data_IF_394919786219
#
_entry.id   IF_394919786219
#
_cell.length_a   1.000
_cell.length_b   1.000
_cell.length_c   1.000
_cell.angle_alpha   90.00
_cell.angle_beta   90.00
_cell.angle_gamma   90.00
#
_symmetry.space_group_name_H-M   'P 1'
#
loop_
_entity.id
_entity.type
_entity.pdbx_description
1 polymer ?
#
# COMPACT_ATOMS: atom_id res chain seq x y z
N UNK A 1 4.07 -1.44 -4.11
CA UNK A 1 4.21 -1.16 -2.44
C UNK A 1 4.73 0.77 -2.09
N UNK A 2 5.07 1.42 -3.39
CA UNK A 2 5.11 2.49 -2.81
C UNK A 2 3.73 3.16 -2.86
N UNK A 3 2.55 3.16 -2.85
CA UNK A 3 1.24 3.68 -2.79
C UNK A 3 1.21 3.25 -1.07
N UNK A 4 1.47 2.23 -0.51
CA UNK A 4 1.70 2.00 0.88
C UNK A 4 2.51 2.61 1.73
N UNK A 5 3.57 3.09 1.02
CA UNK A 5 4.81 4.08 2.26
C UNK A 5 3.96 5.44 1.35
N UNK A 6 3.66 6.00 0.75
CA UNK A 6 3.20 7.24 0.82
C UNK A 6 1.92 7.64 1.40
N UNK A 7 0.83 6.22 1.78
CA UNK A 7 -0.37 6.33 2.41
C UNK A 7 -0.38 6.58 4.09
N UNK A 8 0.95 5.65 4.55
CA UNK A 8 1.43 5.15 5.79
C UNK A 8 2.25 6.75 6.08
N UNK A 9 3.28 7.14 5.22
CA UNK A 9 3.90 8.58 5.72
C UNK A 9 3.47 9.50 6.46
N UNK A 10 4.13 10.60 6.82
CA UNK A 10 3.70 11.87 7.00
C UNK A 10 3.31 12.69 5.78
N UNK A 11 2.42 13.42 5.93
CA UNK A 11 1.86 14.11 5.14
C UNK A 11 2.49 15.04 4.07
N UNK A 12 3.57 15.89 4.74
CA UNK A 12 4.60 16.17 3.80
C UNK A 12 5.36 14.99 3.25
N UNK A 13 5.81 14.30 3.24
CA UNK A 13 6.31 13.34 1.98
C UNK A 13 5.63 12.85 1.07
N UNK A 14 4.03 13.11 1.19
CA UNK A 14 3.82 13.26 -0.29
C UNK A 14 3.45 14.53 -0.56
N UNK A 15 3.34 15.51 0.10
CA UNK A 15 3.45 16.92 -0.91
C UNK A 15 4.52 17.04 -1.31
N UNK A 16 5.77 17.20 -0.89
CA UNK A 16 7.20 16.56 -1.10
C UNK A 16 7.47 15.82 -2.75
N UNK A 17 6.76 14.69 -2.31
CA UNK A 17 6.61 13.28 -3.88
C UNK A 17 6.12 14.28 -4.80
N UNK A 18 4.53 14.80 -4.41
CA UNK A 18 4.06 15.83 -5.42
C UNK A 18 4.72 16.94 -6.04
N UNK A 19 5.24 17.16 -5.40
CA UNK A 19 5.77 18.87 -5.89
C UNK A 19 7.16 18.31 -6.41
N UNK A 20 7.86 17.45 -6.27
CA UNK A 20 8.75 16.97 -7.63
C UNK A 20 8.90 15.55 -8.46
N UNK A 21 7.54 14.96 -8.39
CA UNK A 21 7.09 14.19 -9.14
C UNK A 21 6.38 14.40 -10.58
N UNK A 22 6.64 13.84 -11.41
CA UNK A 22 5.38 14.03 -12.49
C UNK A 22 4.76 13.04 -12.28
N UNK A 23 3.29 12.59 -12.26
CA UNK A 23 2.32 11.35 -12.25
C UNK A 23 2.13 10.42 -13.60
N UNK A 24 3.51 10.23 -14.11
CA UNK A 24 3.80 9.94 -15.75
C UNK A 24 3.11 8.55 -15.94
N UNK A 25 2.35 8.26 -17.04
CA UNK A 25 1.20 7.37 -17.09
C UNK A 25 2.52 6.36 -17.45
N UNK A 26 2.59 5.08 -17.21
CA UNK A 26 3.54 4.21 -17.39
C UNK A 26 2.11 2.96 -17.98
N UNK A 27 1.64 2.39 -17.77
CA UNK A 27 0.80 2.13 -18.45
C UNK A 27 -0.95 2.65 -18.62
N UNK A 28 -1.89 1.73 -18.93
CA UNK A 28 -3.50 2.55 -19.39
C UNK A 28 -3.99 2.91 -18.00
N UNK A 29 -4.03 2.22 -17.18
CA UNK A 29 -4.42 1.91 -15.67
C UNK A 29 -3.46 3.07 -14.39
N UNK A 30 -2.60 3.72 -15.07
CA UNK A 30 -1.77 4.27 -14.10
C UNK A 30 -2.78 5.97 -13.89
N UNK A 31 -2.46 5.96 -12.64
CA UNK A 31 -3.43 7.23 -11.43
C UNK A 31 -1.98 8.50 -12.17
N UNK A 32 -2.40 9.17 -13.07
CA UNK A 32 -1.99 10.24 -13.67
C UNK A 32 -2.29 12.01 -12.69
N UNK A 33 -3.40 11.65 -12.12
CA UNK A 33 -4.07 12.94 -11.33
C UNK A 33 -3.71 13.08 -9.99
N UNK A 34 -2.87 14.18 -9.30
CA UNK A 34 -2.55 14.10 -7.71
C UNK A 34 -4.01 13.98 -6.91
N UNK A 35 -5.34 14.47 -7.39
CA UNK A 35 -6.48 14.33 -6.17
C UNK A 35 -6.40 12.96 -6.56
N UNK A 36 -6.77 12.27 -7.74
CA UNK A 36 -6.86 10.90 -7.61
C UNK A 36 -5.86 10.20 -6.77
N UNK A 37 -4.75 10.33 -6.74
CA UNK A 37 -3.70 9.61 -6.05
C UNK A 37 -4.29 10.09 -4.21
N UNK A 38 -4.06 10.95 -4.26
CA UNK A 38 -4.81 11.58 -2.12
C UNK A 38 -6.01 10.43 -2.39
N UNK A 39 -7.16 10.88 -3.25
CA UNK A 39 -8.14 9.83 -2.60
C UNK A 39 -7.90 8.56 -2.33
N UNK A 40 -7.14 7.56 -3.59
CA UNK A 40 -6.60 6.27 -3.53
C UNK A 40 -5.80 6.26 -2.26
N UNK A 41 -4.96 7.06 -2.08
CA UNK A 41 -3.98 6.73 -0.58
C UNK A 41 -4.64 6.84 0.84
N UNK A 42 -5.86 8.09 0.75
CA UNK A 42 -7.07 8.01 1.91
C UNK A 42 -8.11 6.38 2.00
N UNK A 43 -8.18 5.96 0.83
CA UNK A 43 -8.81 4.78 1.02
C UNK A 43 -7.65 3.66 1.74
N UNK A 44 -6.37 3.67 0.89
CA UNK A 44 -5.66 2.48 1.89
C UNK A 44 -5.58 2.88 3.05
N UNK A 45 -5.59 4.35 3.91
CA UNK A 45 -5.10 4.17 5.35
C UNK A 45 -6.67 3.51 5.79
N UNK A 46 -7.63 3.87 5.19
CA UNK A 46 -9.53 3.24 5.85
C UNK A 46 -8.83 1.57 5.68
N UNK A 47 -8.48 1.23 4.27
CA UNK A 47 -8.37 -0.73 4.44
C UNK A 47 -7.85 -0.88 4.89
N UNK A 48 -6.44 -0.54 5.28
CA UNK A 48 -5.09 -0.96 5.70
C UNK A 48 -4.04 -1.89 4.94
N UNK A 49 -4.35 -1.53 3.26
CA UNK A 49 -3.76 -1.90 2.48
C UNK A 49 -4.08 -1.65 1.01
N UNK A 50 -2.58 -1.49 0.31
CA UNK A 50 -2.88 -0.80 -0.81
C UNK A 50 -2.73 -2.38 -2.32
N UNK A 51 -3.52 -1.88 -3.53
CA UNK A 51 -3.66 -2.73 -4.52
C UNK A 51 -3.60 -2.00 -5.46
N UNK A 52 -2.17 -2.83 -6.65
CA UNK A 52 -2.02 -1.94 -7.98
C UNK A 52 -2.79 -2.89 -8.99
N UNK A 53 -3.54 -2.09 -9.81
CA UNK A 53 -4.44 -2.84 -10.34
C UNK A 53 -3.75 -2.64 -11.80
N UNK A 54 -2.58 -3.14 -12.32
CA UNK A 54 -1.63 -3.40 -13.66
C UNK A 54 -1.33 -1.28 -14.02
N UNK A 55 -1.24 -1.07 -12.85
CA UNK A 55 -0.72 0.64 -12.53
C UNK A 55 0.94 0.87 -12.91
N UNK A 56 1.56 -0.14 -12.61
CA UNK A 56 2.83 -0.13 -12.86
C UNK A 56 3.23 -1.15 -13.98
N UNK A 57 2.49 -1.82 -14.27
CA UNK A 57 2.93 -3.30 -15.47
C UNK A 57 1.52 -3.57 -15.94
N UNK A 58 1.70 -3.54 -17.31
CA UNK A 58 0.16 -4.69 -17.81
C UNK A 58 0.13 -6.03 -17.48
N UNK A 59 -0.63 -6.26 -16.77
CA UNK A 59 -1.04 -8.09 -16.66
C UNK A 59 -0.24 -8.43 -15.36
N UNK A 60 -0.26 -7.43 -14.85
CA UNK A 60 0.70 -7.60 -13.18
C UNK A 60 -0.42 -6.76 -12.56
N UNK A 61 -1.09 -7.59 -11.17
CA UNK A 61 -1.51 -6.95 -10.11
C UNK A 61 -0.60 -7.13 -9.06
N UNK A 62 -0.70 -6.54 -7.66
CA UNK A 62 0.24 -6.18 -6.48
C UNK A 62 -1.12 -5.89 -5.08
N UNK A 63 -0.95 -6.59 -4.30
CA UNK A 63 -1.12 -6.52 -3.49
C UNK A 63 -0.34 -5.45 -1.90
N UNK A 64 -0.35 -4.91 -1.52
CA UNK A 64 0.91 -4.42 -0.43
C UNK A 64 0.06 -3.78 1.08
N UNK A 65 0.97 -3.87 2.05
CA UNK A 65 0.54 -3.78 3.40
C UNK A 65 1.53 -3.53 4.32
N UNK A 66 1.19 -2.43 4.97
CA UNK A 66 2.68 -2.05 5.89
C UNK A 66 2.92 -2.76 7.30
N UNK A 67 4.14 -2.20 7.63
CA UNK A 67 4.65 -3.02 8.31
C UNK A 67 5.06 -1.79 10.03
N UNK A 68 4.85 -2.23 11.09
CA UNK A 68 4.46 -0.67 11.79
C UNK A 68 5.90 -1.55 12.61
N UNK A 69 6.63 -0.45 13.47
CA UNK A 69 7.23 -0.19 14.34
C UNK A 69 6.58 -0.15 16.17
N UNK A 70 7.43 -0.11 16.99
CA UNK A 70 6.78 -0.07 18.30
C UNK A 70 6.22 1.16 18.59
N UNK A 71 6.42 2.12 17.39
CA UNK A 71 5.70 3.86 18.40
C UNK A 71 4.47 4.16 17.47
N UNK A 72 4.04 2.96 16.83
CA UNK A 72 3.21 3.02 15.72
C UNK A 72 3.60 3.51 14.75
N UNK A 73 4.92 3.87 13.83
CA UNK A 73 5.29 4.63 12.57
C UNK A 73 5.30 3.34 11.75
N UNK A 74 5.57 3.77 10.49
CA UNK A 74 5.61 2.96 9.08
C UNK A 74 7.19 2.68 9.32
N UNK A 75 7.23 1.08 9.82
CA UNK A 75 8.45 0.99 8.89
C UNK A 75 9.35 0.28 7.96
N UNK A 76 7.88 -0.16 7.41
CA UNK A 76 8.34 -1.18 6.17
C UNK A 76 7.18 -1.43 5.43
N UNK A 77 7.08 -2.09 4.14
CA UNK A 77 5.71 -2.74 3.75
C UNK A 77 6.29 -4.22 3.06
N UNK A 78 5.34 -4.48 3.31
CA UNK A 78 5.48 -6.41 2.03
C UNK A 78 4.27 -6.28 1.32
N UNK A 79 4.16 -7.40 0.35
CA UNK A 79 3.38 -7.13 -0.51
C UNK A 79 3.78 -8.54 -1.44
N UNK A 80 2.30 -8.84 -2.06
CA UNK A 80 2.68 -10.23 -2.74
C UNK A 80 2.14 -10.01 -4.50
N UNK A 81 2.88 -10.18 -5.89
CA UNK A 81 2.80 -9.95 -7.05
C UNK A 81 2.46 -11.08 -7.53
N UNK A 82 1.88 -10.73 -8.86
CA UNK A 82 1.48 -12.18 -9.97
C UNK A 82 0.70 -11.62 -10.82
N UNK A 83 1.10 -12.30 -11.80
CA UNK A 83 0.29 -12.03 -13.28
C UNK A 83 -0.86 -12.10 -12.90
N UNK A 84 -2.04 -11.23 -13.66
CA UNK A 84 -3.69 -11.15 -13.59
C UNK A 84 -4.19 -12.61 -13.60
N UNK A 85 -3.80 -13.55 -14.26
CA UNK A 85 -4.91 -14.92 -14.13
C UNK A 85 -4.69 -15.21 -12.97
N UNK A 86 -3.97 -14.96 -11.98
CA UNK A 86 -3.26 -15.75 -10.98
C UNK A 86 -4.08 -15.18 -9.67
N UNK A 87 -3.63 -13.37 -10.04
CA UNK A 87 -4.38 -12.57 -8.95
C UNK A 87 -5.29 -12.08 -9.34
N UNK A 88 -6.83 -13.03 -9.42
CA UNK A 88 -8.37 -12.61 -9.57
C UNK A 88 -8.91 -11.99 -8.76
N UNK A 89 -9.71 -10.97 -8.85
CA UNK A 89 -10.39 -10.48 -7.58
C UNK A 89 -10.43 -11.05 -6.38
N UNK A 90 -11.43 -12.90 -6.69
CA UNK A 90 -11.02 -14.08 -5.73
C UNK A 90 -9.67 -13.90 -4.55
N UNK A 91 -8.75 -14.16 -5.85
CA UNK A 91 -7.39 -14.75 -4.57
C UNK A 91 -6.91 -13.47 -4.02
N UNK A 92 -7.06 -12.14 -4.68
CA UNK A 92 -6.36 -11.23 -4.49
C UNK A 92 -7.21 -11.00 -2.74
N UNK A 93 -8.54 -11.19 -2.54
CA UNK A 93 -9.23 -10.87 -1.29
C UNK A 93 -8.68 -12.05 -0.42
N UNK A 94 -8.34 -13.08 -0.76
CA UNK A 94 -7.63 -14.37 0.40
C UNK A 94 -6.11 -13.96 0.85
N UNK A 95 -5.79 -13.43 -0.37
CA UNK A 95 -4.26 -13.03 -0.07
C UNK A 95 -4.20 -11.76 0.61
N UNK A 96 -5.10 -10.70 0.45
CA UNK A 96 -4.98 -9.43 1.37
C UNK A 96 -5.49 -9.85 2.74
N UNK A 97 -6.46 -11.14 2.99
CA UNK A 97 -6.48 -10.96 4.53
C UNK A 97 -5.59 -12.04 4.97
N UNK A 98 -4.40 -12.83 4.10
CA UNK A 98 -3.47 -13.65 4.71
C UNK A 98 -2.23 -12.53 5.24
N UNK A 99 -2.43 -11.57 3.89
CA UNK A 99 -1.20 -11.04 4.07
C UNK A 99 -1.21 -9.94 5.48
N UNK A 100 -2.68 -9.41 5.33
CA UNK A 100 -2.38 -8.31 6.39
C UNK A 100 -2.53 -9.47 8.41
N UNK A 101 -2.85 -10.46 8.20
CA UNK A 101 -2.34 -11.01 9.29
C UNK A 101 -0.74 -11.35 9.40
N UNK A 102 -0.30 -11.30 8.60
CA UNK A 102 1.24 -11.59 8.26
C UNK A 102 1.94 -10.26 8.70
N UNK A 103 1.31 -9.28 8.21
CA UNK A 103 1.19 -7.94 8.93
C UNK A 103 1.81 -7.40 10.19
N UNK A 104 0.40 -7.61 10.76
CA UNK A 104 0.40 -7.50 12.31
C UNK A 104 1.02 -8.83 12.99
N UNK A 105 1.62 -9.91 12.52
CA UNK A 105 2.64 -10.14 13.03
C UNK A 105 4.04 -9.99 13.14
N UNK A 106 4.56 -9.74 12.07
CA UNK A 106 5.78 -8.71 12.09
C UNK A 106 5.77 -7.79 12.55
N UNK A 107 4.68 -6.76 12.79
CA UNK A 107 4.80 -5.73 13.01
C UNK A 107 4.83 -5.71 15.04
N UNK A 108 3.94 -7.13 15.73
CA UNK A 108 4.23 -7.38 17.12
C UNK A 108 5.37 -7.50 17.16
N UNK A 109 6.12 -8.26 16.24
CA UNK A 109 7.37 -8.71 16.73
C UNK A 109 8.81 -7.71 16.58
N UNK A 110 8.39 -6.34 16.14
CA UNK A 110 8.70 -5.29 15.93
C UNK A 110 8.33 -4.45 17.23
N UNK A 111 7.73 -4.96 17.79
CA UNK A 111 7.31 -4.35 19.35
C UNK A 111 6.15 -3.28 19.07
N UNK A 112 5.27 -3.35 17.92
CA UNK A 112 3.84 -2.44 17.42
C UNK A 112 2.91 -3.26 18.66
N UNK A 113 2.63 -2.42 19.38
CA UNK A 113 1.29 -2.76 19.69
C UNK A 113 -0.08 -1.99 19.49
N UNK A 114 -1.12 -2.65 19.45
CA UNK A 114 -2.33 -1.81 18.64
C UNK A 114 -3.41 -1.53 19.34
N UNK A 115 -3.00 -2.28 21.03
CA UNK A 115 -3.77 -2.00 21.86
C UNK A 115 -2.80 -1.09 22.89
N UNK A 116 -1.91 -0.42 23.09
CA UNK A 116 -0.65 0.27 23.38
C UNK A 116 -1.67 1.72 23.38
N UNK A 117 -2.49 2.46 24.06
CA UNK A 117 -3.02 3.58 23.71
C UNK A 117 -1.59 4.92 24.38
N UNK A 118 -1.02 5.55 23.19
CA UNK A 118 0.17 6.70 23.61
C UNK A 118 -0.71 7.78 24.15
#
# INVERSE_FOLDING_TARGET
MGKVLLAFSPPSVLEQYLEHNKLTPVTSSSIVLPSKLKLELENIRKVGYATDMEESCEGLRCIGAPIYNAVGEIEGAIGISGPIFRMSKNHMNRYNKKLLEQVQYISELLGYDPHRKG
#
